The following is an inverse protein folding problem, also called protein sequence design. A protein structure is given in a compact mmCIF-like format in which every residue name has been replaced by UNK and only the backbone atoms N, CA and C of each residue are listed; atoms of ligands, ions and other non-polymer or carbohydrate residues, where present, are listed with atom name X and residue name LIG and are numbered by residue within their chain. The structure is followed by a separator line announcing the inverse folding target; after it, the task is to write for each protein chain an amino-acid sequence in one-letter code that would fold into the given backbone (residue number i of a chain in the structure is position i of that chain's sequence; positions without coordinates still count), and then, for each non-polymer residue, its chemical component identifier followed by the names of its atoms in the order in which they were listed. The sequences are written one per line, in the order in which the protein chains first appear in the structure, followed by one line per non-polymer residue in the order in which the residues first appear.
data_IF_349931269236
#
_entry.id   IF_349931269236
#
_cell.length_a   1.000
_cell.length_b   1.000
_cell.length_c   1.000
_cell.angle_alpha   90.00
_cell.angle_beta   90.00
_cell.angle_gamma   90.00
#
_symmetry.space_group_name_H-M   'P 1'
#
loop_
_entity.id
_entity.type
_entity.pdbx_description
1 polymer ?
#
# COMPACT_ATOMS: atom_id res chain seq x y z
N UNK A 1 1.79 -7.32 -31.61
CA UNK A 1 0.40 -6.31 -31.99
C UNK A 1 1.28 -5.34 -31.40
N UNK A 2 1.40 -3.96 -32.12
CA UNK A 2 2.20 -2.70 -31.87
C UNK A 2 0.38 -2.33 -30.48
N UNK A 3 1.15 -1.71 -29.54
CA UNK A 3 0.28 -1.43 -28.65
C UNK A 3 -0.89 -0.45 -28.91
N UNK A 4 -0.12 0.66 -29.11
CA UNK A 4 -1.19 1.61 -30.11
C UNK A 4 -2.37 1.23 -30.90
N UNK A 5 -1.91 -0.15 -31.95
CA UNK A 5 -3.37 -0.57 -32.42
C UNK A 5 -3.91 -1.19 -31.19
N UNK A 6 -3.52 -2.23 -30.52
CA UNK A 6 -4.43 -2.67 -29.79
C UNK A 6 -5.33 -1.57 -29.13
N UNK A 7 -5.01 -1.01 -28.08
CA UNK A 7 -5.37 -0.10 -27.51
C UNK A 7 -6.57 0.93 -28.35
N UNK A 8 -6.10 0.87 -29.63
CA UNK A 8 -7.49 1.65 -30.41
C UNK A 8 -8.55 1.10 -30.90
N UNK A 9 -7.98 -0.40 -31.23
CA UNK A 9 -9.47 -1.70 -31.09
C UNK A 9 -9.74 -2.00 -29.93
N UNK A 10 -9.01 -1.95 -28.61
CA UNK A 10 -9.81 -1.96 -27.54
C UNK A 10 -11.64 -1.77 -27.52
N UNK A 11 -11.77 -2.65 -27.05
CA UNK A 11 -13.16 -2.04 -26.75
C UNK A 11 -13.86 -2.88 -25.04
N UNK A 12 -13.97 -2.33 -24.00
CA UNK A 12 -14.23 -2.94 -22.88
C UNK A 12 -15.85 -3.50 -23.02
N UNK A 13 -15.82 -4.76 -22.67
CA UNK A 13 -17.07 -5.61 -22.88
C UNK A 13 -17.87 -5.43 -21.60
N UNK A 14 -19.37 -5.24 -21.57
CA UNK A 14 -20.17 -4.91 -20.66
C UNK A 14 -19.88 -6.05 -19.84
N UNK A 15 -19.60 -6.14 -18.53
CA UNK A 15 -19.78 -6.93 -17.18
C UNK A 15 -21.28 -7.50 -17.04
N UNK A 16 -21.51 -8.73 -17.47
CA UNK A 16 -22.55 -9.15 -17.04
C UNK A 16 -22.98 -9.56 -15.68
N UNK A 17 -23.51 -7.70 -14.91
CA UNK A 17 -24.24 -7.62 -13.90
C UNK A 17 -26.05 -7.35 -14.33
N UNK A 18 -26.54 -8.01 -13.73
CA UNK A 18 -28.27 -7.99 -13.76
C UNK A 18 -28.44 -6.38 -13.16
N UNK A 19 -28.83 -5.97 -14.62
CA UNK A 19 -29.08 -4.29 -14.42
C UNK A 19 -28.75 -3.68 -15.03
N UNK A 20 -27.99 -3.98 -16.09
CA UNK A 20 -27.32 -2.95 -17.04
C UNK A 20 -28.06 -2.38 -17.99
N UNK A 21 -28.51 -1.14 -18.13
CA UNK A 21 -28.91 -0.92 -19.22
C UNK A 21 -27.71 -0.35 -19.87
N UNK A 22 -27.67 -1.00 -21.33
CA UNK A 22 -26.49 -0.88 -22.64
C UNK A 22 -25.89 0.21 -22.74
N UNK A 23 -24.93 0.53 -21.84
CA UNK A 23 -23.96 1.63 -22.94
C UNK A 23 -23.47 1.08 -23.76
N UNK A 24 -23.48 2.06 -25.19
CA UNK A 24 -22.71 1.76 -26.42
C UNK A 24 -21.28 1.36 -26.16
N UNK A 25 -20.37 0.35 -26.43
CA UNK A 25 -19.09 0.19 -26.22
C UNK A 25 -18.81 1.54 -27.12
N UNK A 26 -17.98 2.35 -26.40
CA UNK A 26 -17.04 3.01 -26.57
C UNK A 26 -15.86 2.90 -27.23
N UNK A 27 -15.56 3.26 -28.48
CA UNK A 27 -14.79 3.43 -29.71
C UNK A 27 -12.97 3.91 -28.51
N UNK A 28 -12.01 3.68 -28.66
CA UNK A 28 -10.49 4.59 -28.60
C UNK A 28 -10.38 5.69 -29.30
N UNK A 29 -11.06 6.64 -28.64
CA UNK A 29 -10.19 8.49 -29.47
C UNK A 29 -8.84 8.49 -29.12
N UNK A 30 -7.86 9.15 -30.95
CA UNK A 30 -6.86 9.10 -30.57
C UNK A 30 -6.73 10.83 -30.72
N UNK A 31 -6.49 11.28 -29.88
CA UNK A 31 -5.97 12.74 -29.31
C UNK A 31 -3.89 12.80 -29.75
N UNK A 32 -3.65 14.07 -30.45
CA UNK A 32 -2.09 13.71 -30.16
C UNK A 32 -1.52 15.12 -29.53
N UNK A 33 -0.21 14.77 -28.51
CA UNK A 33 0.14 15.62 -27.98
C UNK A 33 1.64 15.66 -28.81
N UNK A 34 2.21 16.96 -28.50
CA UNK A 34 3.30 17.80 -28.55
C UNK A 34 3.98 17.59 -27.22
N UNK A 35 5.44 17.22 -26.94
CA UNK A 35 6.51 17.17 -26.52
C UNK A 35 7.52 17.22 -26.45
N UNK A 36 8.21 18.57 -26.23
CA UNK A 36 9.51 18.70 -27.03
C UNK A 36 9.67 18.55 -28.58
N UNK A 37 9.21 19.09 -29.20
CA UNK A 37 8.88 18.92 -30.43
C UNK A 37 8.50 17.57 -31.48
N UNK A 38 8.21 16.57 -30.63
CA UNK A 38 7.30 14.78 -30.63
C UNK A 38 6.24 15.17 -30.28
N UNK A 39 5.66 14.54 -31.09
CA UNK A 39 4.15 13.76 -31.36
C UNK A 39 4.22 12.42 -30.65
N UNK A 40 3.06 12.31 -29.45
CA UNK A 40 2.48 11.20 -29.14
C UNK A 40 1.20 11.42 -29.04
N UNK A 41 0.80 9.65 -29.77
CA UNK A 41 -0.87 9.74 -29.41
C UNK A 41 -1.29 10.06 -27.90
N UNK A 42 -1.95 10.24 -27.71
CA UNK A 42 -2.68 10.23 -26.26
C UNK A 42 -4.12 8.92 -26.96
N UNK A 43 -4.31 8.03 -25.96
CA UNK A 43 -5.50 7.11 -26.22
C UNK A 43 -6.00 7.55 -24.80
N UNK A 44 -7.49 7.87 -25.22
CA UNK A 44 -8.58 8.18 -24.81
C UNK A 44 -9.72 7.13 -24.60
N UNK A 45 -9.88 6.17 -24.04
CA UNK A 45 -11.15 5.26 -23.30
C UNK A 45 -11.31 4.87 -22.28
N UNK A 46 -12.60 4.07 -21.68
CA UNK A 46 -12.62 3.44 -20.84
C UNK A 46 -11.75 1.78 -20.70
N UNK A 47 -10.66 1.78 -19.87
CA UNK A 47 -9.85 0.51 -19.60
C UNK A 47 -10.26 -0.17 -19.30
N UNK A 48 -11.53 0.26 -17.93
CA UNK A 48 -11.66 -0.71 -16.68
C UNK A 48 -12.62 -0.18 -15.90
N UNK A 49 -14.09 -0.95 -15.66
CA UNK A 49 -15.07 -0.34 -15.00
C UNK A 49 -14.70 -0.21 -13.35
N UNK A 50 -15.54 1.01 -12.94
CA UNK A 50 -15.18 1.20 -11.48
C UNK A 50 -16.00 0.37 -11.14
N UNK A 51 -16.72 -0.42 -11.27
CA UNK A 51 -17.70 -1.36 -10.44
C UNK A 51 -17.10 -2.57 -10.56
N UNK A 52 -15.53 -3.10 -11.65
CA UNK A 52 -14.87 -4.28 -11.49
C UNK A 52 -14.41 -4.06 -9.45
N UNK A 53 -15.16 -4.22 -8.57
CA UNK A 53 -14.83 -4.47 -7.26
C UNK A 53 -14.11 -5.68 -6.66
N UNK A 54 -13.32 -6.52 -7.53
CA UNK A 54 -12.83 -7.30 -7.17
C UNK A 54 -11.04 -7.05 -7.15
N UNK A 55 -10.68 -6.35 -6.08
CA UNK A 55 -9.54 -6.59 -5.53
C UNK A 55 -9.30 -7.18 -4.20
N UNK A 56 -7.97 -7.75 -4.51
CA UNK A 56 -7.18 -8.54 -3.75
C UNK A 56 -7.33 -7.98 -2.26
N UNK A 57 -7.66 -8.22 -0.99
CA UNK A 57 -7.67 -8.05 0.17
C UNK A 57 -6.39 -7.79 0.68
N UNK A 58 -5.06 -7.66 0.28
CA UNK A 58 -3.97 -7.36 -0.03
C UNK A 58 -3.67 -5.87 -0.32
N UNK A 59 -4.67 -4.98 -0.65
CA UNK A 59 -4.61 -3.63 -1.66
C UNK A 59 -5.20 -2.52 0.11
N UNK A 60 -5.92 -3.43 0.89
CA UNK A 60 -6.50 -2.45 1.94
C UNK A 60 -5.32 -1.80 3.06
N UNK A 61 -4.73 -1.70 2.29
CA UNK A 61 -3.57 -0.68 3.23
C UNK A 61 -3.74 0.62 2.89
N UNK A 62 -3.53 1.59 3.37
CA UNK A 62 -3.74 2.90 3.42
C UNK A 62 -3.18 4.24 3.47
N UNK A 63 -3.26 4.50 2.24
CA UNK A 63 -1.90 5.33 1.51
C UNK A 63 -2.94 6.51 1.07
N UNK A 64 -2.11 7.88 1.14
CA UNK A 64 -2.76 8.66 0.12
C UNK A 64 -2.38 9.04 -1.11
N UNK A 65 -3.07 9.04 -2.22
CA UNK A 65 -2.87 9.38 -3.57
C UNK A 65 -2.17 7.91 -4.25
N UNK A 66 -3.08 6.45 -4.10
CA UNK A 66 -2.81 5.37 -4.60
C UNK A 66 -3.77 5.74 -5.79
N UNK A 67 -3.89 5.24 -6.94
CA UNK A 67 -4.30 4.16 -7.75
C UNK A 67 -5.19 2.80 -7.42
N UNK A 68 -6.05 2.60 -7.63
CA UNK A 68 -7.11 1.28 -8.13
C UNK A 68 -6.49 -0.03 -8.49
N UNK A 69 -6.73 -0.74 -8.21
CA UNK A 69 -5.49 -1.78 -8.47
C UNK A 69 -6.33 -2.48 -9.73
N UNK A 70 -7.14 -2.41 -9.95
CA UNK A 70 -7.89 -2.66 -11.62
C UNK A 70 -6.69 -2.26 -12.75
N UNK A 71 -6.42 -0.68 -12.53
CA UNK A 71 -5.81 -0.27 -13.29
C UNK A 71 -4.48 -0.72 -13.34
N UNK A 72 -3.49 -0.67 -12.68
CA UNK A 72 -2.40 -1.03 -12.98
C UNK A 72 -2.66 -2.81 -13.79
N UNK A 73 -3.51 -3.37 -13.03
CA UNK A 73 -3.80 -4.68 -13.31
C UNK A 73 -3.83 -4.26 -14.98
N UNK A 74 -4.77 -3.99 -15.34
CA UNK A 74 -5.26 -3.75 -17.10
C UNK A 74 -4.00 -4.18 -17.83
N UNK A 75 -3.06 -2.82 -17.56
CA UNK A 75 -1.51 -2.40 -18.24
C UNK A 75 -0.72 -4.12 -18.41
N UNK A 76 -0.81 -4.16 -17.08
CA UNK A 76 0.10 -5.54 -16.41
C UNK A 76 -0.19 -6.86 -17.76
N UNK A 77 -1.82 -7.34 -17.37
CA UNK A 77 -2.30 -8.20 -18.63
C UNK A 77 -1.55 -8.04 -19.65
N UNK A 78 -1.91 -7.00 -19.96
CA UNK A 78 -2.19 -6.66 -21.56
C UNK A 78 -0.66 -6.36 -22.70
N UNK A 79 0.42 -6.34 -21.18
CA UNK A 79 1.65 -5.82 -21.88
C UNK A 79 2.82 -6.59 -21.37
N UNK A 80 2.23 -7.42 -20.38
CA UNK A 80 3.16 -8.34 -20.11
C UNK A 80 2.82 -9.73 -19.71
N UNK A 81 3.69 -10.98 -19.62
CA UNK A 81 3.52 -12.48 -19.66
C UNK A 81 3.91 -12.72 -18.05
N UNK A 82 3.66 -13.85 -17.41
CA UNK A 82 4.49 -14.65 -16.39
C UNK A 82 5.64 -14.57 -16.34
N UNK A 83 6.52 -13.82 -14.94
CA UNK A 83 8.07 -13.98 -15.02
C UNK A 83 8.51 -12.95 -15.71
N UNK A 84 7.80 -12.05 -16.59
CA UNK A 84 8.24 -10.73 -16.61
C UNK A 84 8.25 -9.47 -15.81
N UNK A 85 9.19 -9.01 -15.73
CA UNK A 85 9.56 -7.48 -14.76
C UNK A 85 9.40 -6.53 -14.83
N UNK A 86 8.30 -6.25 -14.10
CA UNK A 86 7.41 -5.01 -13.26
C UNK A 86 7.99 -4.23 -12.72
N UNK A 87 8.09 -2.56 -13.12
CA UNK A 87 9.23 -1.97 -11.72
C UNK A 87 7.87 -0.77 -11.93
N UNK A 88 8.11 -0.09 -10.39
CA UNK A 88 7.46 1.12 -9.72
C UNK A 88 8.16 1.68 -9.35
N UNK A 89 8.89 2.99 -9.80
CA UNK A 89 9.56 3.74 -9.17
C UNK A 89 9.23 4.71 -8.41
N UNK A 90 8.02 4.83 -8.13
CA UNK A 90 7.62 5.69 -6.88
C UNK A 90 6.26 5.07 -6.14
N UNK A 91 6.94 4.10 -5.91
CA UNK A 91 5.87 2.60 -5.48
C UNK A 91 5.07 2.93 -4.24
N UNK A 92 4.97 3.79 -3.40
CA UNK A 92 4.18 4.32 -2.60
C UNK A 92 3.98 3.19 -1.42
N UNK A 93 2.54 2.94 -1.22
CA UNK A 93 2.27 1.60 -0.90
C UNK A 93 2.45 0.40 -1.72
N UNK A 94 2.89 0.10 -3.11
CA UNK A 94 2.62 -0.96 -4.00
C UNK A 94 1.73 -1.57 -4.70
N UNK A 95 0.78 -0.54 -5.00
CA UNK A 95 -0.77 -1.12 -5.71
C UNK A 95 -0.29 -1.92 -7.39
N UNK A 96 1.01 -1.63 -7.63
CA UNK A 96 1.82 -1.69 -8.94
C UNK A 96 2.43 -3.18 -8.89
N UNK A 97 3.57 -3.53 -7.55
CA UNK A 97 4.32 -4.27 -7.37
C UNK A 97 2.96 -5.55 -6.77
N UNK A 98 2.23 -5.37 -5.49
CA UNK A 98 1.06 -6.63 -5.31
C UNK A 98 -0.11 -6.76 -6.41
N UNK A 99 0.01 -6.20 -7.43
CA UNK A 99 -0.71 -6.40 -8.94
C UNK A 99 -0.06 -7.30 -9.84
N UNK A 100 1.34 -7.06 -9.67
CA UNK A 100 2.10 -7.78 -10.52
C UNK A 100 2.54 -8.93 -9.60
N UNK A 101 2.93 -9.62 -8.58
CA UNK A 101 3.05 -10.27 -7.90
C UNK A 101 1.73 -11.09 -8.14
N UNK A 102 0.78 -10.83 -7.65
CA UNK A 102 -0.67 -11.49 -8.21
C UNK A 102 -0.82 -12.33 -9.64
N UNK A 103 -0.37 -11.89 -10.65
CA UNK A 103 -0.03 -11.60 -12.06
C UNK A 103 0.91 -13.06 -12.07
N UNK A 104 2.11 -13.38 -11.07
CA UNK A 104 3.07 -14.07 -11.20
C UNK A 104 4.12 -13.11 -12.01
N UNK A 105 4.44 -11.49 -11.99
CA UNK A 105 5.20 -11.23 -12.68
C UNK A 105 6.36 -11.06 -11.13
N UNK A 106 7.90 -10.83 -12.07
CA UNK A 106 8.88 -10.40 -10.87
C UNK A 106 8.71 -8.99 -10.79
N UNK A 107 8.94 -8.07 -9.98
CA UNK A 107 8.89 -7.25 -8.91
C UNK A 107 10.06 -6.49 -8.66
N UNK A 108 10.18 -5.18 -9.05
CA UNK A 108 11.07 -4.33 -8.11
C UNK A 108 10.32 -3.02 -8.15
N UNK A 109 10.57 -2.35 -6.91
CA UNK A 109 10.09 -1.60 -6.03
C UNK A 109 10.95 -0.13 -5.88
N UNK A 110 11.02 0.80 -6.08
CA UNK A 110 12.08 1.91 -5.68
C UNK A 110 10.31 3.42 -5.19
N UNK A 111 10.93 3.84 -3.95
CA UNK A 111 10.22 4.80 -3.37
C UNK A 111 11.30 5.43 -2.53
N UNK A 112 11.95 6.88 -2.45
CA UNK A 112 12.04 8.03 -1.89
C UNK A 112 11.76 7.58 -0.08
N UNK A 113 11.06 7.41 -0.05
CA UNK A 113 10.55 7.28 1.40
C UNK A 113 10.59 5.61 1.62
N UNK A 114 11.41 5.27 2.75
CA UNK A 114 11.51 4.22 3.65
C UNK A 114 10.21 3.48 4.11
N UNK A 115 9.33 4.08 3.73
CA UNK A 115 7.22 3.60 4.54
C UNK A 115 7.41 2.79 3.01
N UNK A 116 7.66 2.95 2.55
CA UNK A 116 7.22 2.31 0.81
C UNK A 116 7.37 0.60 1.25
N UNK A 117 8.73 0.32 1.68
CA UNK A 117 9.12 -1.10 1.87
C UNK A 117 8.29 -1.37 2.83
N UNK A 118 8.10 -0.85 4.23
CA UNK A 118 7.39 -1.02 4.97
C UNK A 118 5.90 -1.66 5.02
N UNK A 119 5.04 -0.58 3.72
CA UNK A 119 3.94 -1.19 3.53
C UNK A 119 4.10 -2.27 2.78
N UNK A 120 4.91 -2.21 1.69
CA UNK A 120 4.82 -3.37 0.64
C UNK A 120 5.54 -4.65 0.69
N UNK A 121 6.90 -4.65 1.45
CA UNK A 121 7.22 -6.17 1.34
C UNK A 121 6.57 -7.18 1.72
N UNK A 122 6.17 -6.93 3.31
CA UNK A 122 5.38 -8.17 4.03
C UNK A 122 4.35 -8.49 3.39
N UNK A 123 3.96 -7.88 2.59
CA UNK A 123 2.43 -8.59 1.53
C UNK A 123 2.85 -9.52 0.24
N UNK A 124 4.36 -9.68 0.30
CA UNK A 124 5.01 -10.88 -0.40
C UNK A 124 5.45 -12.03 0.49
N UNK A 125 5.17 -11.59 1.59
CA UNK A 125 5.87 -12.77 2.61
C UNK A 125 4.98 -12.52 4.00
N UNK A 126 3.63 -13.55 3.05
CA UNK A 126 2.38 -13.41 4.21
C UNK A 126 2.53 -14.54 5.46
N UNK A 127 2.40 -14.04 6.88
CA UNK A 127 2.12 -15.19 7.56
C UNK A 127 0.65 -15.64 7.66
N UNK A 128 0.81 -16.63 8.62
CA UNK A 128 -0.40 -17.53 9.42
C UNK A 128 -0.71 -16.66 10.14
N UNK A 129 -2.01 -16.61 10.36
CA UNK A 129 -3.24 -15.82 11.27
C UNK A 129 -2.50 -16.48 12.92
N UNK A 130 -2.26 -17.81 13.23
CA UNK A 130 -2.08 -18.40 14.10
C UNK A 130 -0.36 -17.65 14.57
N UNK A 131 0.69 -17.81 13.24
CA UNK A 131 1.64 -16.87 13.44
C UNK A 131 1.90 -15.71 14.43
N UNK A 132 0.65 -14.87 13.50
CA UNK A 132 1.16 -13.35 14.03
C UNK A 132 0.14 -13.36 15.60
N UNK A 133 -0.83 -14.19 15.87
CA UNK A 133 -1.26 -14.26 17.09
C UNK A 133 -0.20 -14.49 18.03
N UNK A 134 0.76 -15.67 17.97
CA UNK A 134 1.54 -16.24 18.46
C UNK A 134 2.49 -15.34 19.07
N UNK A 135 3.44 -14.55 17.98
CA UNK A 135 4.07 -13.31 18.33
C UNK A 135 3.64 -12.33 19.19
N UNK A 136 2.21 -11.82 18.54
CA UNK A 136 1.69 -11.08 19.41
C UNK A 136 1.77 -11.40 20.96
N UNK A 137 1.24 -12.50 21.62
CA UNK A 137 1.51 -12.86 22.49
C UNK A 137 2.59 -12.70 23.49
N UNK A 138 3.63 -13.04 22.65
CA UNK A 138 5.14 -13.13 23.10
C UNK A 138 5.52 -11.43 23.24
N UNK A 139 5.33 -10.77 22.78
CA UNK A 139 5.98 -9.54 22.77
C UNK A 139 5.95 -8.44 23.95
N UNK A 140 6.52 -8.00 24.99
CA UNK A 140 6.71 -7.74 26.10
C UNK A 140 5.73 -6.10 26.10
N UNK A 141 5.05 -5.93 27.04
CA UNK A 141 4.26 -4.67 27.50
C UNK A 141 5.08 -4.13 28.24
N UNK A 142 5.74 -3.19 28.47
CA UNK A 142 6.16 -1.90 29.54
C UNK A 142 4.54 -1.07 29.30
N UNK A 143 3.71 -1.05 31.01
CA UNK A 143 3.47 -0.24 30.51
C UNK A 143 3.33 1.12 31.33
N UNK A 144 4.40 1.46 31.30
CA UNK A 144 5.15 2.93 31.61
C UNK A 144 5.70 3.47 30.49
N UNK A 145 5.66 2.51 29.41
CA UNK A 145 6.40 2.98 28.30
C UNK A 145 5.52 4.65 28.09
N UNK A 146 6.39 5.57 27.09
CA UNK A 146 6.05 6.52 26.40
C UNK A 146 6.72 6.58 25.59
N UNK A 147 5.97 7.62 24.31
CA UNK A 147 6.21 8.36 23.00
C UNK A 147 7.58 9.36 24.06
N UNK A 148 8.86 9.71 22.58
CA UNK A 148 9.56 10.66 22.78
C UNK A 148 8.64 12.16 22.46
N UNK A 149 7.34 12.13 22.16
CA UNK A 149 6.84 13.13 21.87
C UNK A 149 5.48 12.94 22.36
N UNK A 150 4.97 14.45 22.53
CA UNK A 150 3.73 14.25 22.82
C UNK A 150 2.83 13.82 22.38
N UNK A 151 1.71 12.88 22.45
CA UNK A 151 0.99 11.76 21.26
C UNK A 151 -0.12 11.42 22.34
N UNK A 152 -0.57 12.26 23.05
CA UNK A 152 -2.00 12.13 24.32
C UNK A 152 -3.20 12.71 23.32
N UNK A 153 -2.92 13.29 22.42
CA UNK A 153 -3.74 13.70 21.54
C UNK A 153 -4.91 12.67 20.37
N UNK A 154 -3.67 11.93 20.18
CA UNK A 154 -4.16 10.77 19.38
C UNK A 154 -4.25 9.35 20.16
N UNK A 155 -3.63 9.21 21.26
CA UNK A 155 -3.53 7.64 22.00
C UNK A 155 -4.15 8.05 23.29
N UNK A 156 -4.93 7.04 23.78
CA UNK A 156 -4.87 6.58 25.39
C UNK A 156 -3.94 6.62 25.89
N UNK A 157 -3.03 6.62 27.57
CA UNK A 157 -1.66 6.48 27.90
C UNK A 157 -1.48 4.43 27.62
N UNK A 158 -2.48 4.22 28.02
CA UNK A 158 -2.20 2.43 27.69
C UNK A 158 -2.02 2.36 26.46
N UNK A 159 -2.57 2.68 25.38
CA UNK A 159 -2.60 2.33 24.19
C UNK A 159 -0.96 3.01 23.38
N UNK A 160 -0.59 4.00 24.40
CA UNK A 160 0.64 4.35 23.53
C UNK A 160 1.52 3.58 24.13
N UNK A 161 1.39 2.88 25.30
CA UNK A 161 2.25 2.23 26.13
C UNK A 161 2.70 0.92 25.22
N UNK A 162 1.44 0.57 24.76
CA UNK A 162 1.73 -1.00 24.13
C UNK A 162 2.01 -0.12 22.40
N UNK A 163 1.98 0.75 21.91
CA UNK A 163 2.62 1.22 20.72
C UNK A 163 4.04 1.53 21.37
N UNK A 164 4.30 2.05 21.71
CA UNK A 164 6.16 1.84 22.76
C UNK A 164 6.43 0.88 22.49
N UNK A 165 6.22 0.05 23.22
CA UNK A 165 6.22 -1.44 23.39
C UNK A 165 6.90 -1.83 22.39
N UNK A 166 5.52 -1.93 21.51
CA UNK A 166 5.78 -2.80 20.19
C UNK A 166 6.51 -2.24 19.37
N UNK A 167 6.90 -0.93 19.13
CA UNK A 167 7.75 -0.26 18.39
C UNK A 167 9.01 -0.63 18.89
N UNK A 168 9.81 -0.48 20.39
CA UNK A 168 10.81 -0.87 21.06
C UNK A 168 11.44 -2.39 20.43
N UNK A 169 10.20 -3.44 20.45
CA UNK A 169 10.67 -5.00 20.17
C UNK A 169 10.92 -5.10 18.83
N UNK A 170 10.42 -3.90 17.89
CA UNK A 170 10.40 -4.68 16.57
C UNK A 170 11.43 -3.96 16.33
N UNK A 171 12.23 -2.76 16.63
CA UNK A 171 13.18 -1.95 16.14
C UNK A 171 14.57 -2.98 16.45
N UNK A 172 14.26 -3.06 18.06
CA UNK A 172 15.67 -4.25 18.33
C UNK A 172 15.46 -5.45 17.86
N UNK A 173 14.53 -6.13 17.37
CA UNK A 173 14.72 -7.03 15.96
C UNK A 173 15.18 -7.16 14.76
N UNK A 174 14.82 -5.62 13.99
CA UNK A 174 15.61 -5.36 13.11
C UNK A 174 16.97 -4.80 13.13
N UNK A 175 17.30 -4.14 14.22
CA UNK A 175 18.43 -3.85 14.57
C UNK A 175 19.45 -5.49 14.89
N UNK A 176 18.85 -6.16 15.22
CA UNK A 176 19.96 -7.44 15.65
C UNK A 176 19.60 -8.59 14.41
N UNK A 177 19.76 -8.17 12.95
CA UNK A 177 19.17 -8.80 12.25
C UNK A 177 18.38 -9.90 12.46
N UNK A 178 17.37 -10.13 13.76
CA UNK A 178 16.76 -11.19 13.47
C UNK A 178 15.37 -10.85 13.27
N UNK A 179 14.64 -10.00 12.60
CA UNK A 179 13.73 -9.57 11.99
C UNK A 179 12.83 -10.27 11.04
N UNK A 180 11.64 -11.32 11.21
CA UNK A 180 11.24 -12.10 10.12
C UNK A 180 10.20 -11.55 9.47
N UNK A 181 9.50 -12.15 8.80
CA UNK A 181 8.32 -11.83 8.06
C UNK A 181 6.55 -11.85 9.04
N UNK A 182 6.90 -12.62 10.22
CA UNK A 182 6.54 -12.26 11.09
C UNK A 182 6.10 -10.55 11.70
N UNK A 183 7.29 -10.32 12.04
CA UNK A 183 6.95 -9.08 12.37
C UNK A 183 7.35 -8.00 11.48
N UNK A 184 7.51 -7.75 10.36
CA UNK A 184 7.88 -6.94 9.63
C UNK A 184 5.82 -7.18 8.89
N UNK A 185 5.37 -8.06 9.12
CA UNK A 185 3.61 -7.76 8.83
C UNK A 185 3.32 -7.17 9.96
N UNK A 186 3.73 -7.54 11.33
CA UNK A 186 2.95 -6.85 12.02
C UNK A 186 3.01 -4.92 11.85
N UNK A 187 4.64 -5.02 11.97
CA UNK A 187 5.00 -3.44 11.78
C UNK A 187 4.75 -3.01 10.61
N UNK A 188 4.28 -3.48 9.39
CA UNK A 188 3.30 -3.21 8.19
C UNK A 188 2.19 -2.41 8.78
N UNK A 189 0.86 -3.39 9.24
CA UNK A 189 -0.28 -3.46 9.97
C UNK A 189 -0.17 -2.63 11.26
N UNK A 190 0.65 -2.40 11.99
CA UNK A 190 0.98 -1.33 13.27
C UNK A 190 1.28 -0.02 12.42
N UNK A 191 1.81 0.26 11.61
CA UNK A 191 2.50 1.32 10.95
C UNK A 191 1.08 2.07 10.40
N UNK A 192 0.45 1.28 9.94
CA UNK A 192 -0.59 1.41 9.04
C UNK A 192 -2.00 1.85 9.93
N UNK A 193 -2.18 0.97 11.59
CA UNK A 193 -2.99 1.66 11.98
C UNK A 193 -3.31 2.71 12.96
N UNK A 194 -1.75 3.63 13.14
CA UNK A 194 -1.40 4.00 13.82
C UNK A 194 -2.30 5.54 14.08
N UNK A 195 -3.42 6.06 12.41
CA UNK A 195 -4.09 6.87 12.61
C UNK A 195 -5.18 6.70 11.60
N UNK A 196 -6.31 7.39 12.18
CA UNK A 196 -7.64 6.91 10.98
C UNK A 196 -8.88 7.32 11.42
N UNK A 197 -9.73 7.22 10.33
CA UNK A 197 -10.92 7.94 10.97
C UNK A 197 -12.18 6.64 11.56
N UNK A 198 -11.64 5.38 11.43
CA UNK A 198 -12.64 4.15 12.10
C UNK A 198 -11.98 3.86 13.12
N UNK A 199 -12.95 2.94 13.95
CA UNK A 199 -12.69 2.64 15.81
C UNK A 199 -11.68 1.08 15.00
N UNK A 200 -10.63 0.93 13.79
CA UNK A 200 -9.82 -0.21 13.82
C UNK A 200 -8.76 0.38 13.37
N UNK A 201 -8.37 1.98 13.89
CA UNK A 201 -7.13 2.45 14.13
C UNK A 201 -7.09 2.26 15.83
N UNK A 202 -5.82 2.65 16.01
CA UNK A 202 -4.83 2.50 17.98
C UNK A 202 -5.30 4.07 17.97
N UNK A 203 -5.52 5.50 17.13
CA UNK A 203 -6.11 6.67 17.26
C UNK A 203 -7.42 6.50 17.71
N UNK A 204 -7.78 8.03 18.35
CA UNK A 204 -8.92 8.82 18.35
C UNK A 204 -9.02 8.74 16.80
N UNK A 205 -10.55 9.71 16.57
CA UNK A 205 -11.13 9.45 14.90
C UNK A 205 -10.22 10.78 14.63
N UNK A 206 -9.56 10.19 13.59
CA UNK A 206 -8.79 11.77 12.77
C UNK A 206 -9.37 12.01 11.64
N UNK A 207 -8.72 12.58 10.83
CA UNK A 207 -9.01 13.35 9.60
C UNK A 207 -9.29 12.01 7.94
N UNK A 208 -9.63 11.77 7.21
CA UNK A 208 -9.88 10.83 6.33
C UNK A 208 -8.90 11.67 4.95
N UNK A 209 -8.36 11.10 3.99
CA UNK A 209 -8.14 9.83 4.57
C UNK A 209 -7.04 8.71 4.97
N UNK A 210 -7.61 8.90 6.10
CA UNK A 210 -6.21 8.19 7.38
C UNK A 210 -4.82 8.67 7.34
N UNK A 211 -4.84 10.28 7.17
CA UNK A 211 -3.58 11.22 7.54
C UNK A 211 -3.75 11.61 9.07
N UNK A 212 -2.33 11.59 8.87
CA UNK A 212 -1.73 12.44 10.64
C UNK A 212 -1.98 13.63 10.61
N UNK A 213 -2.85 14.32 10.98
CA UNK A 213 -2.87 15.78 11.44
C UNK A 213 -2.09 16.25 12.13
N UNK A 214 -1.56 17.98 11.75
CA UNK A 214 -0.86 18.13 12.89
C UNK A 214 -1.63 17.86 14.65
N UNK A 215 -0.71 18.08 15.97
CA UNK A 215 -1.20 17.55 16.59
C UNK A 215 -1.68 19.09 17.68
N UNK A 216 -1.35 19.78 16.99
CA UNK A 216 -2.44 21.34 17.80
C UNK A 216 -3.70 21.02 16.67
N UNK A 217 -3.48 20.71 15.55
CA UNK A 217 -4.98 20.65 14.65
C UNK A 217 -5.70 19.59 14.82
N UNK A 218 -5.03 18.19 15.69
CA UNK A 218 -5.97 17.40 16.65
C UNK A 218 -6.58 17.63 17.39
N UNK A 219 -5.97 18.78 18.22
CA UNK A 219 -6.25 19.03 19.66
C UNK A 219 -7.77 19.64 19.37
N UNK A 220 -7.73 20.13 18.42
CA UNK A 220 -9.27 21.07 17.53
C UNK A 220 -10.36 20.65 17.21
N UNK A 221 -9.80 19.10 16.08
CA UNK A 221 -10.64 17.92 16.29
C UNK A 221 -11.03 17.26 17.56
N UNK A 222 -10.70 17.28 18.22
CA UNK A 222 -10.65 16.48 19.49
C UNK A 222 -11.92 17.33 20.12
N UNK A 223 -11.70 18.68 20.48
CA UNK A 223 -12.63 19.66 21.63
C UNK A 223 -13.81 20.11 20.29
N UNK A 224 -14.19 20.13 19.19
CA UNK A 224 -14.97 20.17 17.86
C UNK A 224 -15.84 19.27 18.31
N UNK A 225 -15.34 17.69 18.37
CA UNK A 225 -16.26 16.71 18.44
C UNK A 225 -16.54 16.10 19.52
N UNK A 226 -16.04 17.05 21.34
CA UNK A 226 -16.14 16.63 22.19
C UNK A 226 -15.26 14.93 22.53
N UNK A 227 -14.56 14.98 22.01
CA UNK A 227 -13.92 13.22 21.94
C UNK A 227 -12.54 13.44 23.05
N UNK A 228 -11.97 11.94 23.20
CA UNK A 228 -10.96 11.81 24.10
C UNK A 228 -10.34 10.59 23.29
N UNK A 229 -9.06 10.18 23.35
CA UNK A 229 -8.88 9.40 23.25
C UNK A 229 -8.95 7.80 24.16
N UNK A 230 -9.94 6.84 23.16
CA UNK A 230 -10.02 6.26 23.76
C UNK A 230 -9.27 5.11 23.94
N UNK A 231 -9.13 3.64 25.01
CA UNK A 231 -8.47 2.83 24.93
C UNK A 231 -8.35 1.75 24.02
N UNK A 232 -7.49 1.49 23.15
CA UNK A 232 -7.47 0.17 22.05
C UNK A 232 -6.44 -0.79 22.47
N UNK A 233 -6.56 -1.32 22.40
CA UNK A 233 -5.96 -3.15 22.47
C UNK A 233 -5.70 -3.05 20.87
N UNK A 234 -3.81 -2.45 20.87
CA UNK A 234 -3.30 -2.79 19.60
C UNK A 234 -2.94 -4.10 19.04
N UNK A 235 -2.78 -5.07 19.81
CA UNK A 235 -2.99 -6.58 19.40
C UNK A 235 -4.06 -7.13 18.86
N UNK A 236 -5.33 -6.74 19.62
CA UNK A 236 -6.51 -7.27 18.70
C UNK A 236 -6.93 -6.63 17.99
N UNK A 237 -6.59 -5.17 17.70
CA UNK A 237 -6.64 -4.58 16.40
C UNK A 237 -6.09 -4.71 15.06
N UNK A 238 -4.61 -5.31 15.72
CA UNK A 238 -3.78 -5.93 14.44
C UNK A 238 -4.12 -6.94 13.84
N UNK A 239 -4.88 -8.03 15.03
CA UNK A 239 -5.20 -9.71 14.33
C UNK A 239 -6.20 -9.20 13.74
N UNK A 240 -7.53 -8.36 14.18
CA UNK A 240 -8.46 -8.05 13.54
C UNK A 240 -7.97 -7.74 11.78
N UNK A 241 -7.24 -6.88 11.83
CA UNK A 241 -6.38 -5.79 10.52
C UNK A 241 -5.90 -7.39 9.90
N UNK A 242 -5.06 -7.96 10.64
CA UNK A 242 -4.56 -9.11 9.47
C UNK A 242 -5.42 -9.93 9.06
N UNK A 243 -6.74 -10.74 9.83
CA UNK A 243 -7.67 -11.46 9.22
C UNK A 243 -8.08 -10.81 8.23
N UNK A 244 -8.74 -9.71 8.06
CA UNK A 244 -9.29 -9.13 7.00
C UNK A 244 -8.33 -9.11 5.71
N UNK A 245 -6.96 -9.17 5.65
CA UNK A 245 -6.19 -9.11 5.02
C UNK A 245 -5.77 -10.19 4.52
N UNK A 246 -5.65 -11.26 5.57
CA UNK A 246 -5.72 -12.73 4.74
C UNK A 246 -7.00 -13.34 3.89
N UNK A 247 -7.91 -12.73 3.75
CA UNK A 247 -9.23 -13.22 3.29
C UNK A 247 -8.53 -13.50 1.59
N UNK A 248 -8.97 -15.00 1.52
CA UNK A 248 -8.77 -15.43 0.11
C UNK A 248 -7.32 -15.56 0.02
N UNK A 249 -6.68 -15.81 0.79
CA UNK A 249 -5.51 -16.03 1.24
C UNK A 249 -5.13 -17.64 1.04
N UNK A 250 -4.79 -18.21 0.57
CA UNK A 250 -4.43 -20.04 0.38
C UNK A 250 -3.06 -19.99 0.24
N UNK A 251 -2.50 -21.39 0.12
CA UNK A 251 -1.31 -21.66 0.54
C UNK A 251 -0.84 -21.77 -0.96
N UNK A 252 -1.26 -21.91 -2.39
CA UNK A 252 -0.50 -21.83 -3.42
C UNK A 252 -0.31 -20.50 -3.87
N UNK A 253 -1.10 -19.37 -3.24
CA UNK A 253 -0.72 -18.07 -4.01
C UNK A 253 0.38 -17.60 -2.75
N UNK A 254 0.29 -18.07 -1.25
CA UNK A 254 1.46 -17.29 -0.19
C UNK A 254 2.61 -17.84 -0.76
N UNK A 255 2.90 -19.64 -1.42
CA UNK A 255 4.11 -19.77 -2.02
C UNK A 255 4.74 -19.25 -3.27
N UNK A 256 3.72 -18.86 -4.22
CA UNK A 256 3.72 -18.18 -5.22
C UNK A 256 4.37 -16.61 -4.59
N UNK A 257 3.64 -16.04 -3.90
CA UNK A 257 4.02 -14.41 -3.80
C UNK A 257 5.46 -14.27 -2.63
N UNK A 258 5.20 -15.60 -1.41
CA UNK A 258 7.00 -15.98 -1.17
C UNK A 258 7.99 -15.91 -2.01
N UNK A 259 8.43 -17.02 -3.17
CA UNK A 259 9.40 -16.94 -4.33
C UNK A 259 9.97 -15.63 -4.94
N UNK A 260 8.33 -15.30 -5.52
CA UNK A 260 8.38 -13.51 -5.97
C UNK A 260 8.90 -12.85 -4.94
N UNK A 261 8.85 -12.68 -4.22
CA UNK A 261 9.34 -11.94 -2.44
C UNK A 261 10.78 -11.78 -2.61
N UNK A 262 11.45 -13.53 -2.33
CA UNK A 262 12.62 -13.82 -2.55
C UNK A 262 13.96 -13.10 -4.00
N UNK A 263 12.78 -13.03 -4.83
CA UNK A 263 13.44 -12.29 -5.83
C UNK A 263 13.31 -11.03 -6.47
N UNK A 264 12.53 -10.42 -5.25
CA UNK A 264 12.48 -8.82 -5.71
C UNK A 264 13.46 -8.04 -5.07
N UNK A 265 13.00 -6.99 -5.63
CA UNK A 265 13.91 -5.48 -5.26
C UNK A 265 13.17 -4.43 -4.70
N UNK A 266 13.45 -4.24 -3.44
CA UNK A 266 12.66 -3.21 -2.74
C UNK A 266 14.15 -1.70 -2.89
N UNK A 267 14.14 -0.75 -3.45
CA UNK A 267 15.01 0.17 -3.51
C UNK A 267 14.46 1.56 -2.54
N UNK A 268 15.03 2.10 -1.72
CA UNK A 268 14.92 3.25 -1.17
C UNK A 268 15.52 4.14 -2.12
N UNK A 269 15.82 5.17 -2.92
CA UNK A 269 16.74 5.64 -3.25
C UNK A 269 15.64 6.94 -4.27
N UNK A 270 16.61 7.78 -5.01
CA UNK A 270 16.28 8.71 -5.93
C UNK A 270 16.04 7.77 -7.30
N UNK A 271 14.74 8.46 -7.93
CA UNK A 271 14.30 7.32 -9.23
C UNK A 271 15.42 7.62 -9.87
N UNK A 272 15.95 8.91 -10.34
CA UNK A 272 16.75 9.56 -11.26
C UNK A 272 18.10 8.46 -11.19
N UNK A 273 18.09 7.59 -9.86
CA UNK A 273 19.81 7.48 -10.24
C UNK A 273 18.84 5.49 -9.35
N UNK A 274 19.14 4.18 -10.51
CA UNK A 274 18.99 3.10 -9.46
C UNK A 274 19.74 2.22 -9.97
N UNK A 275 21.34 2.05 -10.00
CA UNK A 275 22.24 1.64 -10.56
C UNK A 275 22.26 -0.17 -9.87
N UNK A 276 21.26 -0.41 -9.02
CA UNK A 276 20.65 -2.00 -8.61
C UNK A 276 19.87 -2.45 -9.71
N UNK A 277 18.96 -1.59 -10.70
CA UNK A 277 18.54 -2.21 -12.06
C UNK A 277 19.36 -2.38 -13.22
N UNK A 278 19.81 -3.21 -13.54
CA UNK A 278 20.53 -3.62 -14.54
C UNK A 278 19.74 -3.30 -16.02
N UNK A 279 20.07 -2.01 -16.87
CA UNK A 279 19.90 -1.81 -17.74
C UNK A 279 18.60 -2.94 -18.90
N UNK A 280 18.16 -2.19 -19.16
CA UNK A 280 17.08 -3.04 -20.24
C UNK A 280 16.86 -4.44 -19.68
N UNK A 281 16.78 -4.31 -18.42
CA UNK A 281 16.09 -5.78 -17.98
C UNK A 281 14.50 -5.25 -16.92
N UNK A 282 13.87 -3.67 -17.22
CA UNK A 282 12.68 -4.66 -17.28
C UNK A 282 11.75 -4.00 -18.46
N UNK A 283 10.62 -4.89 -18.24
CA UNK A 283 9.73 -5.40 -19.16
C UNK A 283 9.02 -4.30 -19.48
N UNK A 284 8.19 -3.59 -18.12
CA UNK A 284 6.80 -2.56 -18.46
C UNK A 284 7.28 -1.75 -16.67
N UNK A 285 6.84 -0.51 -17.13
CA UNK A 285 7.09 0.54 -15.83
C UNK A 285 5.63 0.56 -15.57
N UNK A 286 4.74 0.28 -14.72
CA UNK A 286 3.19 1.37 -13.83
C UNK A 286 3.47 1.78 -12.75
N UNK A 287 2.99 3.62 -12.85
CA UNK A 287 3.37 4.29 -11.52
C UNK A 287 2.86 5.18 -11.76
N UNK A 288 2.47 6.21 -10.54
CA UNK A 288 1.81 7.04 -10.19
C UNK A 288 2.55 8.09 -9.71
N UNK A 289 3.34 9.09 -10.56
CA UNK A 289 4.39 9.89 -10.17
C UNK A 289 4.10 10.99 -9.01
N UNK A 290 4.59 11.47 -8.43
CA UNK A 290 4.10 11.87 -6.89
C UNK A 290 3.41 13.43 -7.43
N UNK A 291 2.64 13.45 -6.99
CA UNK A 291 1.66 14.93 -6.92
C UNK A 291 2.23 16.12 -6.28
N UNK A 292 3.38 16.69 -6.64
CA UNK A 292 4.13 17.75 -6.71
C UNK A 292 2.64 19.14 -6.23
N UNK A 293 3.44 19.71 -5.03
CA UNK A 293 2.25 21.17 -4.94
C UNK A 293 0.86 20.72 -4.64
N UNK A 294 0.24 19.69 -4.41
CA UNK A 294 -0.92 18.90 -3.96
C UNK A 294 -0.64 17.92 -2.62
N UNK A 295 0.41 16.99 -2.57
CA UNK A 295 0.24 15.72 -1.63
C UNK A 295 1.78 16.42 -0.97
N UNK A 296 1.22 16.51 0.44
CA UNK A 296 2.36 17.00 1.43
C UNK A 296 2.88 15.86 2.36
N UNK A 297 3.84 14.63 0.68
CA UNK A 297 4.42 13.27 1.55
C UNK A 297 5.00 12.94 2.95
N UNK A 298 5.63 13.92 3.44
CA UNK A 298 6.66 13.99 4.63
C UNK A 298 5.28 14.67 5.78
N UNK A 299 4.34 15.67 5.95
CA UNK A 299 4.06 16.01 6.82
C UNK A 299 2.59 14.83 6.65
N UNK A 300 1.95 14.47 5.94
CA UNK A 300 0.82 13.47 5.76
C UNK A 300 1.29 12.07 6.67
N UNK A 301 2.32 11.85 6.64
CA UNK A 301 2.80 10.21 7.21
C UNK A 301 3.85 10.41 8.27
N UNK A 302 4.14 12.00 8.70
CA UNK A 302 4.59 12.19 10.06
C UNK A 302 4.62 11.12 11.00
N UNK A 303 3.52 10.94 11.34
CA UNK A 303 3.08 9.73 13.08
C UNK A 303 3.45 8.59 12.26
N UNK A 304 3.39 7.61 11.32
CA UNK A 304 4.11 6.88 10.09
C UNK A 304 5.71 6.42 10.48
N UNK A 305 5.84 7.77 10.29
CA UNK A 305 7.60 7.60 9.81
C UNK A 305 8.00 8.06 11.68
N UNK A 306 7.82 8.29 12.58
CA UNK A 306 7.34 8.30 14.21
C UNK A 306 7.58 6.11 14.23
#
# INVERSE_FOLDING_TARGET
MNIVEFLKAFTLEPSHSPGDASEAPRQTEVEWVEVDGRRYPRLINEYWTSRQRQSSSLHEIAYRACFKAQLPRFFIRLLTSPGDVVFDPFSGRGTTIIEAALLNRRVIANDINPLSEILCRPRLFIPRLSEIETRLSEIPVDSQATADRDLSMFYHPRTEAEIVSLRRYLHRRRLTDNEDAVDAWIRMVATNRLTGHSPGFFSVYTLPPNQAVSPERQRLINARRNQQPPYRDTRALILRKSRSLLRHIDEPLRRQLHALGASARFLTADARSTPEIPSQSVDLIVTSPPFLNVVQYAADNWLRCW
#
